data_IF_502629444228
#
_entry.id   IF_502629444228
#
_cell.length_a   1.000
_cell.length_b   1.000
_cell.length_c   1.000
_cell.angle_alpha   90.00
_cell.angle_beta   90.00
_cell.angle_gamma   90.00
#
_symmetry.space_group_name_H-M   'P 1'
#
loop_
_entity.id
_entity.type
_entity.pdbx_description
1 polymer ?
#
# COMPACT_ATOMS: atom_id res chain seq x y z
N UNK A 1 21.30 -4.98 -16.73
CA UNK A 1 22.28 -3.43 -16.29
C UNK A 1 20.69 -2.82 -16.01
N UNK A 2 20.50 -2.31 -14.87
CA UNK A 2 19.41 -2.01 -13.94
C UNK A 2 19.37 -0.63 -15.43
N UNK A 3 18.30 -0.11 -15.96
CA UNK A 3 18.44 1.06 -16.53
C UNK A 3 17.42 1.87 -15.88
N UNK A 4 16.89 3.35 -15.93
CA UNK A 4 16.01 4.12 -15.72
C UNK A 4 14.97 3.77 -16.35
N UNK A 5 14.68 2.81 -17.57
CA UNK A 5 13.36 2.71 -17.94
C UNK A 5 13.13 1.44 -17.34
N UNK A 6 13.76 0.50 -17.40
CA UNK A 6 13.82 -0.57 -16.44
C UNK A 6 12.95 -0.13 -15.13
N UNK A 7 13.39 0.73 -14.50
CA UNK A 7 13.25 1.24 -12.97
C UNK A 7 11.80 1.33 -12.87
N UNK A 8 11.92 2.54 -13.86
CA UNK A 8 10.16 3.16 -14.08
C UNK A 8 8.91 2.19 -14.24
N UNK A 9 9.43 1.29 -15.05
CA UNK A 9 8.50 0.34 -15.81
C UNK A 9 7.68 -0.59 -14.58
N UNK A 10 9.16 -1.25 -13.79
CA UNK A 10 9.52 -2.05 -12.53
C UNK A 10 8.45 -1.04 -11.52
N UNK A 11 8.19 0.04 -11.37
CA UNK A 11 7.70 1.16 -10.21
C UNK A 11 6.35 0.99 -11.17
N UNK A 12 6.07 1.22 -12.26
CA UNK A 12 4.52 1.41 -12.39
C UNK A 12 3.90 -0.05 -12.37
N UNK A 13 4.47 -0.86 -13.01
CA UNK A 13 4.39 -1.82 -12.35
C UNK A 13 3.44 -2.56 -10.57
N UNK A 14 4.60 -2.70 -10.02
CA UNK A 14 4.20 -2.82 -8.67
C UNK A 14 3.26 -1.86 -8.18
N UNK A 15 3.05 -0.61 -8.81
CA UNK A 15 2.03 0.41 -7.91
C UNK A 15 0.77 0.44 -8.58
N UNK A 16 0.48 -0.80 -9.97
CA UNK A 16 -0.63 -1.24 -10.63
C UNK A 16 -1.34 -2.13 -9.40
N UNK A 17 -0.06 -3.57 -9.33
CA UNK A 17 -0.80 -4.21 -8.56
C UNK A 17 -0.94 -4.27 -6.91
N UNK A 18 -0.31 -3.07 -6.52
CA UNK A 18 -0.89 -2.88 -4.99
C UNK A 18 -2.38 -2.05 -5.21
N UNK A 19 -2.41 -1.12 -6.49
CA UNK A 19 -3.93 -0.86 -6.54
C UNK A 19 -4.85 -1.33 -6.46
N UNK A 20 -4.41 -2.69 -7.77
CA UNK A 20 -5.75 -3.72 -7.65
C UNK A 20 -6.13 -4.58 -6.48
N UNK A 21 -4.93 -4.53 -5.79
CA UNK A 21 -5.02 -5.52 -4.47
C UNK A 21 -5.53 -4.69 -3.61
N UNK A 22 -5.14 -3.64 -3.58
CA UNK A 22 -6.43 -2.64 -2.70
C UNK A 22 -8.14 -2.64 -2.62
N UNK A 23 -8.41 -2.76 -4.37
CA UNK A 23 -9.36 -2.45 -4.96
C UNK A 23 -9.88 -4.08 -4.15
N UNK A 24 -9.43 -4.87 -4.44
CA UNK A 24 -9.72 -6.58 -3.40
C UNK A 24 -9.80 -6.23 -2.55
N UNK A 25 -9.07 -6.01 -1.81
CA UNK A 25 -9.68 -5.42 -0.19
C UNK A 25 -10.61 -4.73 -0.24
N UNK A 26 -10.87 -4.02 -0.48
CA UNK A 26 -12.46 -3.36 -0.52
C UNK A 26 -13.57 -3.75 -0.77
N UNK A 27 -13.01 -4.68 -1.58
CA UNK A 27 -14.34 -5.53 -2.05
C UNK A 27 -14.35 -6.66 -1.11
N UNK A 28 -13.47 -7.34 -0.55
CA UNK A 28 -13.80 -8.29 0.89
C UNK A 28 -14.04 -7.18 1.97
N UNK A 29 -13.60 -6.43 2.11
CA UNK A 29 -15.00 -5.58 3.23
C UNK A 29 -16.17 -5.96 2.65
N UNK A 30 -16.59 -5.22 1.80
CA UNK A 30 -18.16 -4.98 0.90
C UNK A 30 -18.47 -6.74 1.77
N UNK A 31 -17.96 -8.23 2.15
CA UNK A 31 -18.84 -9.23 2.09
C UNK A 31 -18.82 -9.46 3.28
N UNK A 32 -17.29 -9.16 4.51
CA UNK A 32 -17.07 -9.10 5.58
C UNK A 32 -16.87 -7.99 6.55
N UNK A 33 -18.25 -7.78 7.47
CA UNK A 33 -18.52 -6.78 7.86
C UNK A 33 -17.46 -5.83 8.92
N UNK A 34 -16.70 -7.13 9.89
CA UNK A 34 -15.74 -7.12 10.58
C UNK A 34 -14.56 -6.53 10.28
N UNK A 35 -14.14 -6.25 8.89
CA UNK A 35 -13.23 -5.56 8.04
C UNK A 35 -13.55 -4.32 7.65
N UNK A 36 -14.93 -3.78 8.13
CA UNK A 36 -15.35 -2.27 7.50
C UNK A 36 -15.65 -1.44 9.01
N UNK A 37 -16.18 -2.15 9.89
CA UNK A 37 -16.55 -1.77 11.42
C UNK A 37 -15.46 -0.95 12.04
N UNK A 38 -15.77 0.52 12.60
CA UNK A 38 -14.64 1.02 13.44
C UNK A 38 -15.34 0.75 14.53
N UNK A 39 -14.06 0.55 15.46
CA UNK A 39 -13.86 0.05 17.11
C UNK A 39 -14.00 1.28 17.46
N UNK A 40 -14.91 1.72 18.56
CA UNK A 40 -14.62 2.90 19.38
C UNK A 40 -14.95 2.26 20.97
N UNK A 41 -14.63 2.76 21.77
CA UNK A 41 -14.62 2.73 22.90
C UNK A 41 -16.26 3.17 23.50
N UNK A 42 -17.09 2.20 24.47
CA UNK A 42 -18.43 2.43 24.95
C UNK A 42 -18.37 3.40 25.98
N UNK A 43 -17.60 3.19 27.48
CA UNK A 43 -17.23 3.65 27.97
C UNK A 43 -15.73 4.87 28.09
N UNK A 44 -15.23 5.38 28.55
CA UNK A 44 -14.17 6.33 29.07
C UNK A 44 -13.79 5.52 29.67
N UNK A 45 -13.15 3.54 30.04
CA UNK A 45 -12.71 3.25 30.81
C UNK A 45 -11.15 2.52 30.07
N UNK A 46 -10.48 2.39 30.19
CA UNK A 46 -8.61 2.34 29.87
C UNK A 46 -9.16 0.87 29.85
N UNK A 47 -9.70 -0.06 29.92
CA UNK A 47 -10.12 -1.87 29.48
C UNK A 47 -11.11 -1.57 28.24
N UNK A 48 -11.80 -1.02 27.78
CA UNK A 48 -12.66 -0.36 26.76
C UNK A 48 -11.57 0.15 25.73
N UNK A 49 -10.66 1.24 25.75
CA UNK A 49 -10.38 1.40 25.34
C UNK A 49 -8.95 0.46 24.95
N UNK A 50 -8.60 -0.42 25.73
CA UNK A 50 -7.24 -1.21 25.51
C UNK A 50 -8.33 -2.36 24.54
N UNK A 51 -9.38 -2.62 24.76
CA UNK A 51 -10.08 -3.48 23.96
C UNK A 51 -10.38 -3.08 22.55
N UNK A 52 -11.22 -1.70 22.46
CA UNK A 52 -11.05 -1.15 20.91
C UNK A 52 -10.01 -1.21 19.81
N UNK A 53 -8.86 -0.77 20.57
CA UNK A 53 -7.54 -0.59 20.29
C UNK A 53 -6.97 -2.32 19.68
N UNK A 54 -7.05 -2.98 20.38
CA UNK A 54 -6.79 -4.41 20.23
C UNK A 54 -8.08 -5.14 18.42
N UNK A 55 -8.94 -4.40 18.78
CA UNK A 55 -9.88 -5.44 17.76
C UNK A 55 -9.26 -4.18 16.37
N UNK A 56 -8.93 -3.03 16.94
CA UNK A 56 -8.47 -2.21 15.51
C UNK A 56 -7.10 -2.76 14.89
N UNK A 57 -6.22 -3.77 15.94
CA UNK A 57 -5.18 -3.73 15.24
C UNK A 57 -5.50 -5.39 14.63
N UNK A 58 -6.18 -6.06 14.96
CA UNK A 58 -6.52 -7.21 14.13
C UNK A 58 -7.26 -6.83 12.94
N UNK A 59 -8.43 -5.81 12.57
CA UNK A 59 -8.97 -5.32 11.30
C UNK A 59 -7.78 -4.87 10.59
N UNK A 60 -7.09 -4.38 11.11
CA UNK A 60 -5.59 -3.45 10.26
C UNK A 60 -4.75 -4.35 9.79
N UNK A 61 -4.27 -5.60 10.64
CA UNK A 61 -3.71 -7.20 10.09
C UNK A 61 -4.20 -7.83 9.19
N UNK A 62 -5.81 -7.67 9.47
CA UNK A 62 -6.35 -8.79 8.79
C UNK A 62 -6.54 -8.22 7.22
N UNK A 63 -6.70 -7.13 6.71
CA UNK A 63 -6.75 -6.14 5.80
C UNK A 63 -5.51 -6.49 4.79
N UNK A 64 -4.06 -6.31 5.68
CA UNK A 64 -3.12 -6.33 4.92
C UNK A 64 -2.80 -7.19 5.10
N UNK A 65 -3.10 -8.63 5.28
CA UNK A 65 -2.58 -10.25 4.93
C UNK A 65 -3.98 -10.46 3.20
N UNK A 66 -5.54 -9.71 3.45
CA UNK A 66 -6.15 -9.86 2.20
C UNK A 66 -5.26 -9.20 1.37
N UNK A 67 -4.76 -7.78 1.66
CA UNK A 67 -4.05 -7.07 0.36
C UNK A 67 -2.75 -7.87 0.08
N UNK A 68 -1.74 -8.41 0.63
CA UNK A 68 -0.72 -9.44 0.71
C UNK A 68 -0.88 -10.88 -0.35
N UNK A 69 -2.04 -11.68 0.17
CA UNK A 69 -2.45 -12.55 -0.50
C UNK A 69 -3.06 -12.13 -1.90
N UNK A 70 -4.01 -10.70 -2.10
CA UNK A 70 -4.55 -10.57 -3.69
C UNK A 70 -3.41 -10.11 -4.08
N UNK A 71 -2.23 -9.46 -4.00
CA UNK A 71 -0.97 -9.11 -4.78
C UNK A 71 -0.38 -10.47 -5.39
N UNK A 72 -0.05 -10.82 -4.27
CA UNK A 72 0.49 -12.38 -4.34
C UNK A 72 -0.28 -13.56 -5.76
N UNK A 73 -1.47 -13.45 -5.49
CA UNK A 73 -2.40 -13.89 -6.34
C UNK A 73 -2.76 -13.28 -7.74
N UNK A 74 -2.49 -11.93 -7.59
CA UNK A 74 -2.53 -11.09 -9.20
C UNK A 74 -0.81 -11.70 -10.01
N UNK A 75 0.06 -11.61 -8.99
CA UNK A 75 1.22 -11.75 -9.78
C UNK A 75 1.64 -13.22 -10.49
N UNK A 76 0.95 -14.37 -9.49
CA UNK A 76 0.39 -15.66 -10.15
C UNK A 76 -0.55 -15.89 -11.47
N UNK A 77 -1.64 -14.71 -11.45
CA UNK A 77 -2.39 -15.20 -12.55
C UNK A 77 -1.75 -14.31 -13.34
N UNK A 78 -0.92 -13.17 -13.71
CA UNK A 78 -0.27 -12.53 -14.78
C UNK A 78 1.34 -13.98 -15.02
N UNK A 79 1.36 -14.07 -14.42
CA UNK A 79 2.60 -15.27 -14.85
C UNK A 79 3.94 -14.03 -14.90
N UNK A 80 4.03 -12.91 -14.20
CA UNK A 80 5.00 -12.12 -14.55
C UNK A 80 5.84 -11.97 -13.18
N UNK A 81 7.25 -11.82 -13.41
CA UNK A 81 8.29 -11.56 -12.25
C UNK A 81 8.82 -10.23 -12.62
N UNK A 82 8.32 -9.39 -11.30
CA UNK A 82 8.59 -7.57 -11.24
C UNK A 82 10.40 -7.95 -11.52
N UNK A 83 11.15 -8.90 -11.07
CA UNK A 83 12.77 -8.82 -11.24
C UNK A 83 13.13 -8.76 -12.12
N UNK A 84 12.37 -9.82 -13.08
CA UNK A 84 12.87 -9.51 -15.01
C UNK A 84 12.65 -8.19 -15.56
N UNK A 85 11.68 -7.76 -15.12
CA UNK A 85 11.09 -6.37 -15.79
C UNK A 85 12.36 -5.40 -15.44
N UNK A 86 13.31 -5.71 -13.84
CA UNK A 86 14.29 -4.61 -12.98
C UNK A 86 15.76 -4.97 -13.44
N UNK A 87 15.70 -6.25 -14.51
CA UNK A 87 17.11 -6.66 -14.71
C UNK A 87 17.08 -6.52 -16.30
N UNK A 88 15.45 -6.29 -16.71
CA UNK A 88 16.04 -5.98 -18.22
C UNK A 88 15.61 -7.15 -18.93
N UNK A 89 15.49 -8.26 -18.68
CA UNK A 89 15.28 -9.76 -18.93
C UNK A 89 14.41 -9.31 -20.40
N UNK A 90 14.94 -10.30 -21.00
CA UNK A 90 14.01 -10.20 -22.72
C UNK A 90 12.54 -10.79 -22.46
N UNK A 91 12.20 -11.40 -21.62
CA UNK A 91 11.07 -11.84 -21.32
C UNK A 91 10.61 -11.89 -19.64
N UNK A 92 9.81 -11.38 -19.07
CA UNK A 92 9.06 -11.46 -17.82
C UNK A 92 8.52 -12.53 -16.99
N UNK A 93 7.80 -13.66 -18.34
CA UNK A 93 6.78 -14.11 -18.00
C UNK A 93 7.76 -15.62 -17.44
N UNK A 94 7.12 -16.22 -16.37
CA UNK A 94 8.08 -16.78 -15.52
C UNK A 94 6.94 -18.77 -16.07
N UNK A 95 8.10 -19.48 -16.19
CA UNK A 95 7.20 -21.05 -16.43
C UNK A 95 6.34 -21.51 -15.09
N UNK A 96 6.56 -21.35 -13.90
CA UNK A 96 5.97 -21.36 -13.05
C UNK A 96 5.41 -20.42 -11.82
N UNK A 97 4.60 -19.87 -11.89
CA UNK A 97 4.03 -18.47 -11.45
C UNK A 97 3.60 -18.89 -10.04
N UNK A 98 3.49 -20.20 -9.62
CA UNK A 98 3.62 -20.07 -7.89
C UNK A 98 4.39 -20.03 -7.30
N UNK A 99 5.40 -20.12 -8.04
CA UNK A 99 6.81 -20.26 -7.09
C UNK A 99 6.89 -19.07 -6.02
N UNK A 100 7.67 -19.74 -5.05
CA UNK A 100 7.80 -18.52 -4.05
C UNK A 100 8.55 -17.09 -3.85
N UNK A 101 9.38 -17.31 -5.55
CA UNK A 101 9.61 -15.96 -5.55
C UNK A 101 8.85 -14.92 -5.84
N UNK A 102 7.97 -15.68 -6.84
CA UNK A 102 6.66 -14.52 -6.96
C UNK A 102 6.17 -14.33 -6.22
N UNK A 103 5.62 -15.14 -4.99
CA UNK A 103 4.68 -14.26 -3.79
C UNK A 103 5.05 -13.11 -2.99
N UNK A 104 6.56 -13.45 -3.06
CA UNK A 104 7.46 -12.44 -2.22
C UNK A 104 7.22 -11.09 -2.98
N UNK A 105 7.03 -10.89 -4.40
CA UNK A 105 6.80 -9.30 -4.19
C UNK A 105 5.31 -9.32 -4.08
N UNK A 106 4.56 -9.82 -3.73
CA UNK A 106 3.24 -9.63 -2.96
C UNK A 106 3.63 -8.21 -2.08
N UNK A 107 4.69 -9.30 -1.23
CA UNK A 107 4.86 -7.92 0.11
C UNK A 107 5.27 -7.20 -0.18
N UNK A 108 6.51 -7.31 -1.32
CA UNK A 108 7.02 -5.59 -1.92
C UNK A 108 5.82 -4.94 -2.50
N UNK A 109 5.04 -5.32 -2.64
CA UNK A 109 4.27 -4.09 -3.83
C UNK A 109 3.20 -3.58 -2.90
N UNK A 110 2.36 -4.36 -1.78
CA UNK A 110 1.89 -3.55 -1.00
C UNK A 110 2.73 -2.64 0.40
N UNK A 111 4.00 -3.23 0.94
CA UNK A 111 4.41 -2.50 1.71
C UNK A 111 5.70 -1.50 0.55
N UNK A 112 5.78 -1.34 -0.58
CA UNK A 112 6.46 -0.69 -1.04
C UNK A 112 5.70 0.64 -1.51
N UNK A 113 4.65 0.45 -2.29
CA UNK A 113 3.72 1.28 -2.76
C UNK A 113 3.60 2.70 -1.35
N UNK A 114 3.45 2.44 -0.25
CA UNK A 114 3.52 3.47 0.90
C UNK A 114 4.64 4.41 0.74
N UNK A 115 6.09 3.85 0.52
CA UNK A 115 7.66 3.93 0.45
C UNK A 115 7.45 5.26 -0.96
N UNK A 116 7.00 4.29 -2.07
CA UNK A 116 7.06 4.77 -3.52
C UNK A 116 5.86 6.24 -3.24
N UNK A 117 5.05 6.11 -2.76
CA UNK A 117 4.37 7.38 -2.99
C UNK A 117 4.64 8.70 -1.56
N UNK A 118 5.75 8.16 -1.11
CA UNK A 118 6.10 9.18 -0.19
C UNK A 118 7.62 9.50 -0.86
N UNK A 119 8.09 8.69 -1.89
CA UNK A 119 9.21 9.40 -2.65
C UNK A 119 8.70 10.16 -3.69
N UNK A 120 7.65 9.65 -4.67
CA UNK A 120 6.73 10.62 -5.07
C UNK A 120 6.77 12.18 -4.64
N UNK A 121 6.10 12.00 -3.57
CA UNK A 121 5.71 13.36 -3.14
C UNK A 121 6.73 13.94 -2.74
N UNK A 122 7.62 13.38 -2.53
CA UNK A 122 9.35 14.13 -2.21
C UNK A 122 9.79 14.96 -3.16
N UNK A 123 9.39 14.06 -4.43
CA UNK A 123 10.20 14.54 -6.03
C UNK A 123 8.99 15.60 -6.49
N UNK A 124 7.97 15.52 -6.16
CA UNK A 124 7.11 16.73 -6.85
C UNK A 124 7.13 17.97 -5.63
N UNK A 125 7.64 18.09 -4.41
CA UNK A 125 7.73 19.04 -3.72
C UNK A 125 8.90 19.56 -4.22
N UNK A 126 10.10 18.80 -4.35
CA UNK A 126 11.53 19.43 -5.12
C UNK A 126 10.76 19.98 -6.21
N UNK A 127 10.42 19.44 -7.29
CA UNK A 127 9.92 19.74 -8.62
C UNK A 127 9.23 21.00 -8.66
N UNK A 128 8.46 21.29 -7.75
CA UNK A 128 8.00 22.76 -7.00
C UNK A 128 8.64 23.91 -6.35
N UNK A 129 9.61 23.28 -5.61
CA UNK A 129 10.09 23.96 -4.70
C UNK A 129 11.65 24.65 -6.38
N UNK A 130 11.57 23.59 -7.30
CA UNK A 130 12.83 24.63 -8.38
C UNK A 130 11.94 25.15 -9.14
N UNK A 131 10.51 24.33 -9.61
CA UNK A 131 9.76 25.85 -10.62
C UNK A 131 8.95 27.04 -10.09
N UNK A 132 9.41 26.82 -8.60
CA UNK A 132 8.45 28.32 -7.76
C UNK A 132 8.50 28.72 -6.23
N UNK A 133 8.57 29.97 -6.27
CA UNK A 133 8.21 30.79 -4.88
C UNK A 133 7.55 30.27 -3.97
N UNK A 134 6.18 29.02 -4.14
CA UNK A 134 5.63 28.77 -3.27
C UNK A 134 5.55 27.86 -2.26
N UNK A 135 6.26 27.51 -0.98
CA UNK A 135 5.85 26.40 -0.18
C UNK A 135 4.81 26.69 -0.06
N UNK A 136 4.38 24.88 -0.37
CA UNK A 136 3.02 24.77 0.21
C UNK A 136 2.96 24.52 1.70
N UNK A 137 2.30 25.59 1.95
CA UNK A 137 1.99 25.77 3.79
C UNK A 137 1.40 24.47 3.99
N UNK A 138 1.60 23.36 5.18
CA UNK A 138 1.19 22.35 5.95
C UNK A 138 -0.28 22.73 6.19
N UNK A 139 -1.20 22.08 6.16
CA UNK A 139 -2.67 22.46 5.98
C UNK A 139 -2.46 22.13 7.83
N UNK A 140 -2.61 23.34 8.77
CA UNK A 140 -2.84 23.91 9.96
C UNK A 140 -4.04 23.52 10.36
N UNK A 141 -4.62 22.69 10.88
CA UNK A 141 -6.50 22.96 11.35
C UNK A 141 -6.04 23.50 12.36
N UNK A 142 -5.79 24.66 13.09
CA UNK A 142 -6.46 25.06 14.39
C UNK A 142 -7.53 24.41 15.18
N UNK A 143 -6.82 23.18 16.15
CA UNK A 143 -8.02 22.50 16.89
C UNK A 143 -8.35 23.92 18.50
N UNK A 144 -9.16 24.11 18.51
CA UNK A 144 -9.61 25.21 19.92
C UNK A 144 -10.09 23.49 20.92
N UNK A 145 -9.47 23.68 21.73
CA UNK A 145 -9.88 22.97 23.37
C UNK A 145 -11.71 23.42 23.74
N UNK A 146 -12.26 22.33 24.44
CA UNK A 146 -13.00 23.04 24.88
C UNK A 146 -13.18 23.72 25.91
N UNK A 147 -14.44 25.00 25.33
CA UNK A 147 -14.75 26.25 26.35
C UNK A 147 -15.56 25.66 27.50
N UNK A 148 -14.73 25.95 28.19
CA UNK A 148 -15.06 25.98 30.18
C UNK A 148 -15.64 27.63 29.83
#
# INVERSE_FOLDING_TARGET
MVSLDSSISFMIYITAVSSAAAGVTEAVKSVVPFLATDYEAEQDRLEDHNHAARLTHYKKFCNLIISVVSAGVIFALLGLDPALILVGAPSAFVDNPWKVGTWIWGIVAVFGSPLFASVLKILEGWKQNVNGDNFPHKPRQKVRGPRN
#
